data_IF_278440067501
#
_entry.id   IF_278440067501
#
_cell.length_a   1.000
_cell.length_b   1.000
_cell.length_c   1.000
_cell.angle_alpha   90.00
_cell.angle_beta   90.00
_cell.angle_gamma   90.00
#
_symmetry.space_group_name_H-M   'P 1'
#
loop_
_entity.id
_entity.type
_entity.pdbx_description
1 polymer ?
#
# COMPACT_ATOMS: atom_id res chain seq x y z
N UNK A 1 -0.22 -3.83 -7.09
CA UNK A 1 0.35 -3.38 -5.54
C UNK A 1 1.26 -2.26 -5.36
N UNK A 2 1.35 -1.39 -5.01
CA UNK A 2 2.42 -0.52 -4.77
C UNK A 2 3.47 -0.99 -4.36
N UNK A 3 4.81 -1.00 -4.82
CA UNK A 3 5.71 -1.72 -4.20
C UNK A 3 6.52 -1.11 -3.56
N UNK A 4 7.01 -1.76 -2.86
CA UNK A 4 8.20 -1.42 -1.12
C UNK A 4 8.98 -0.71 -2.22
N UNK A 5 9.82 -0.76 -3.03
CA UNK A 5 10.64 0.32 -3.55
C UNK A 5 10.13 0.94 -4.38
N UNK A 6 10.13 2.42 -4.13
CA UNK A 6 9.70 3.78 -4.79
C UNK A 6 11.06 3.84 -5.65
N UNK A 7 11.00 3.32 -7.12
CA UNK A 7 11.83 3.81 -8.03
C UNK A 7 10.97 5.09 -8.29
N UNK A 8 11.92 6.32 -8.40
CA UNK A 8 11.58 7.34 -8.83
C UNK A 8 11.70 8.06 -10.07
N UNK A 9 11.82 7.21 -11.04
CA UNK A 9 11.94 6.80 -12.87
C UNK A 9 11.04 6.60 -13.54
N UNK A 10 10.16 5.77 -12.64
CA UNK A 10 8.91 5.00 -13.37
C UNK A 10 7.65 5.46 -13.69
N UNK A 11 7.40 6.24 -12.67
CA UNK A 11 6.27 7.31 -12.37
C UNK A 11 5.81 8.11 -13.63
N UNK A 12 6.56 8.87 -14.24
CA UNK A 12 6.14 9.96 -15.51
C UNK A 12 6.16 8.55 -16.58
N UNK A 13 6.58 7.63 -16.52
CA UNK A 13 5.82 7.21 -17.72
C UNK A 13 4.92 5.93 -17.23
N UNK A 14 4.55 5.91 -16.22
CA UNK A 14 3.10 5.30 -16.35
C UNK A 14 2.05 6.22 -16.18
N UNK A 15 1.88 7.12 -15.96
CA UNK A 15 0.44 8.58 -16.09
C UNK A 15 0.73 8.36 -17.86
N UNK A 16 1.35 8.54 -18.47
CA UNK A 16 1.58 9.27 -20.03
C UNK A 16 0.54 7.92 -20.47
N UNK A 17 0.80 6.68 -20.20
CA UNK A 17 0.12 5.98 -20.65
C UNK A 17 -1.17 5.33 -19.59
N UNK A 18 -1.77 6.21 -18.81
CA UNK A 18 -3.02 6.23 -18.37
C UNK A 18 -3.95 7.58 -18.59
N UNK A 19 -2.98 8.95 -19.43
CA UNK A 19 -3.98 9.96 -20.15
C UNK A 19 -3.99 9.07 -21.40
N UNK A 20 -3.30 8.63 -22.26
CA UNK A 20 -3.81 8.08 -23.66
C UNK A 20 -4.84 6.67 -23.43
N UNK A 21 -4.64 6.71 -22.60
CA UNK A 21 -5.68 5.30 -22.56
C UNK A 21 -6.96 5.79 -22.04
N UNK A 22 -6.84 7.05 -21.28
CA UNK A 22 -8.35 7.42 -21.30
C UNK A 22 -8.80 8.08 -22.57
N UNK A 23 -8.08 8.49 -23.23
CA UNK A 23 -8.12 9.86 -24.68
C UNK A 23 -8.58 8.79 -25.42
N UNK A 24 -7.98 7.29 -25.80
CA UNK A 24 -8.60 6.75 -26.16
C UNK A 24 -10.02 6.08 -26.20
N UNK A 25 -10.41 5.68 -24.89
CA UNK A 25 -11.37 5.80 -24.98
C UNK A 25 -12.23 5.93 -24.64
N UNK A 26 -12.38 7.34 -24.82
CA UNK A 26 -13.47 8.68 -24.63
C UNK A 26 -13.43 9.37 -26.00
N UNK A 27 -12.80 8.96 -27.21
CA UNK A 27 -12.78 9.11 -28.34
C UNK A 27 -13.83 9.02 -29.05
N UNK A 28 -14.79 8.23 -28.81
CA UNK A 28 -16.39 7.97 -29.25
C UNK A 28 -17.23 8.99 -28.95
N UNK A 29 -17.03 9.59 -27.60
CA UNK A 29 -18.09 10.90 -26.84
C UNK A 29 -17.36 12.07 -26.96
N UNK A 30 -16.84 12.21 -27.73
CA UNK A 30 -16.34 13.77 -28.41
C UNK A 30 -16.15 14.58 -27.12
N UNK A 31 -15.40 13.66 -26.25
CA UNK A 31 -14.81 14.15 -24.88
C UNK A 31 -13.69 15.06 -24.92
N UNK A 32 -14.06 16.43 -23.85
CA UNK A 32 -12.81 17.16 -24.12
C UNK A 32 -11.12 16.70 -23.31
N UNK A 33 -10.22 17.63 -23.44
CA UNK A 33 -9.39 16.95 -23.13
C UNK A 33 -8.95 16.76 -21.68
N UNK A 34 -8.66 15.77 -21.07
CA UNK A 34 -8.75 15.82 -19.79
C UNK A 34 -7.85 16.20 -18.79
N UNK A 35 -8.44 16.54 -17.50
CA UNK A 35 -7.46 17.77 -16.39
C UNK A 35 -6.81 16.51 -15.85
N UNK A 36 -5.95 16.62 -15.72
CA UNK A 36 -4.86 15.69 -15.05
C UNK A 36 -4.45 16.09 -13.64
N UNK A 37 -4.99 16.03 -12.57
CA UNK A 37 -4.84 16.22 -11.40
C UNK A 37 -3.71 14.73 -10.71
N UNK A 38 -2.60 15.62 -10.12
CA UNK A 38 -1.53 14.85 -10.04
C UNK A 38 -1.10 14.53 -8.40
N UNK A 39 -1.15 13.40 -8.19
CA UNK A 39 -1.34 12.84 -6.41
C UNK A 39 0.30 12.88 -6.26
N UNK A 40 0.48 13.43 -4.68
CA UNK A 40 1.24 13.33 -4.27
C UNK A 40 2.86 11.64 -4.54
N UNK A 41 3.34 12.14 -4.94
CA UNK A 41 4.35 10.92 -5.18
C UNK A 41 4.65 9.59 -3.90
N UNK A 42 4.63 10.12 -2.80
CA UNK A 42 4.31 9.31 -1.54
C UNK A 42 3.46 9.54 -0.55
N UNK A 43 3.26 9.08 0.45
CA UNK A 43 2.10 9.24 1.42
C UNK A 43 0.35 9.52 0.66
N UNK A 44 0.19 9.21 0.03
CA UNK A 44 -0.76 9.33 -0.37
C UNK A 44 -2.09 8.38 -0.27
N UNK A 45 -2.00 7.22 0.10
CA UNK A 45 -2.82 6.34 0.99
C UNK A 45 -2.92 6.92 1.92
N UNK A 46 -4.26 6.89 2.06
CA UNK A 46 -5.12 7.29 3.53
C UNK A 46 -5.50 5.69 4.50
N UNK A 47 -5.73 4.95 3.76
CA UNK A 47 -5.86 3.71 5.06
C UNK A 47 -5.10 2.35 3.64
N UNK A 48 -5.16 1.47 4.70
CA UNK A 48 -3.87 0.24 4.42
C UNK A 48 -4.25 -0.81 5.02
N UNK A 49 -4.42 -2.03 4.81
CA UNK A 49 -5.13 -3.15 5.30
C UNK A 49 -4.00 -4.01 5.56
N UNK A 50 -3.22 -4.05 6.65
CA UNK A 50 -2.04 -5.46 6.63
C UNK A 50 -2.32 -6.66 7.45
N UNK A 51 -1.97 -7.46 6.98
CA UNK A 51 -2.26 -9.33 7.40
C UNK A 51 -0.85 -9.37 8.42
N UNK A 52 -1.44 -9.47 9.51
CA UNK A 52 -0.60 -9.63 10.92
C UNK A 52 -0.08 -11.13 10.66
N UNK A 53 0.99 -11.85 10.80
CA UNK A 53 1.46 -12.99 10.61
C UNK A 53 2.24 -13.52 12.00
N UNK A 54 2.28 -14.90 12.54
CA UNK A 54 2.46 -14.95 13.51
C UNK A 54 3.39 -16.36 13.60
N UNK A 55 4.61 -15.90 14.03
CA UNK A 55 6.20 -16.93 13.76
C UNK A 55 6.46 -17.38 15.03
N UNK A 56 6.24 -18.31 15.59
CA UNK A 56 6.22 -18.49 17.07
C UNK A 56 6.05 -17.86 17.84
N UNK A 57 7.17 -16.85 18.41
CA UNK A 57 6.69 -15.77 19.40
C UNK A 57 7.45 -14.50 18.44
N UNK A 58 7.23 -14.38 17.14
CA UNK A 58 7.33 -13.54 16.68
C UNK A 58 6.49 -12.74 16.04
N UNK A 59 6.18 -11.91 15.67
CA UNK A 59 4.65 -11.07 14.84
C UNK A 59 5.36 -9.90 13.94
N UNK A 60 4.54 -10.06 12.61
CA UNK A 60 5.17 -8.79 11.72
C UNK A 60 3.90 -8.81 10.79
N UNK A 61 3.79 -7.95 10.58
CA UNK A 61 3.22 -7.47 8.83
C UNK A 61 3.45 -8.06 7.72
N UNK A 62 2.53 -8.85 7.35
CA UNK A 62 2.79 -8.96 5.32
C UNK A 62 1.72 -8.98 4.57
N UNK A 63 2.25 -8.70 3.33
CA UNK A 63 1.47 -8.51 2.47
C UNK A 63 1.58 -9.69 1.00
N UNK A 64 0.86 -10.00 0.17
CA UNK A 64 0.94 -10.82 -0.70
C UNK A 64 1.50 -10.11 -1.74
N UNK A 65 2.20 -11.02 -2.99
CA UNK A 65 2.65 -11.02 -3.82
C UNK A 65 1.79 -11.11 -5.03
N UNK A 66 1.11 -10.15 -6.20
CA UNK A 66 0.32 -10.36 -7.03
C UNK A 66 0.36 -11.57 -7.56
N UNK A 67 1.56 -12.20 -7.93
CA UNK A 67 1.59 -12.63 -9.16
C UNK A 67 2.28 -14.21 -8.48
N UNK A 68 2.56 -13.98 -7.68
CA UNK A 68 3.38 -15.33 -6.64
C UNK A 68 2.59 -16.01 -5.72
N UNK A 69 1.78 -14.74 -4.97
CA UNK A 69 0.86 -14.99 -3.95
C UNK A 69 1.83 -15.61 -2.55
N UNK A 70 3.04 -15.05 -2.84
CA UNK A 70 4.33 -15.16 -1.77
C UNK A 70 4.40 -14.18 -0.74
N UNK A 71 4.27 -14.68 0.43
CA UNK A 71 4.61 -13.70 1.59
C UNK A 71 5.41 -12.89 1.78
N UNK A 72 5.08 -11.66 1.57
CA UNK A 72 6.67 -10.36 1.48
C UNK A 72 6.22 -10.13 2.99
N UNK A 73 6.93 -9.87 4.08
CA UNK A 73 7.46 -9.22 5.38
C UNK A 73 7.45 -7.73 4.68
N UNK A 74 6.88 -6.96 5.61
CA UNK A 74 6.59 -5.38 5.78
C UNK A 74 7.39 -4.67 6.61
N UNK A 75 8.01 -4.20 7.21
CA UNK A 75 8.23 -3.66 8.15
C UNK A 75 8.11 -2.20 8.11
N UNK A 76 7.88 -1.29 6.63
CA UNK A 76 7.47 0.27 6.73
C UNK A 76 6.83 0.02 5.48
N UNK A 77 5.70 1.21 5.08
CA UNK A 77 5.29 1.34 3.74
C UNK A 77 5.02 2.47 3.08
N UNK A 78 6.13 3.05 2.21
CA UNK A 78 6.53 4.77 2.22
C UNK A 78 5.19 4.84 1.02
N UNK A 79 4.38 4.20 0.65
CA UNK A 79 2.86 4.43 0.04
C UNK A 79 2.19 5.15 1.16
N UNK A 80 2.01 4.72 2.43
CA UNK A 80 0.80 5.30 3.46
C UNK A 80 1.24 6.54 4.04
N UNK A 81 0.83 6.97 4.73
CA UNK A 81 0.90 8.48 5.68
C UNK A 81 2.11 7.58 6.54
N UNK A 82 2.69 8.97 6.64
CA UNK A 82 3.76 8.43 7.89
C UNK A 82 3.12 8.43 9.20
N UNK A 83 1.60 8.84 9.66
CA UNK A 83 1.02 7.98 10.98
C UNK A 83 0.96 6.81 10.87
N UNK A 84 0.33 5.78 9.39
CA UNK A 84 0.37 4.94 9.18
C UNK A 84 1.47 3.74 9.14
N UNK A 85 2.76 4.39 9.47
CA UNK A 85 4.16 3.77 9.15
C UNK A 85 3.95 4.17 10.92
N UNK A 86 3.81 5.13 11.55
CA UNK A 86 3.96 4.81 13.08
C UNK A 86 2.83 4.21 13.97
N UNK A 87 2.15 3.84 13.49
CA UNK A 87 0.70 2.72 13.89
C UNK A 87 1.50 1.54 13.86
N UNK A 88 1.76 1.43 12.68
CA UNK A 88 2.17 -0.32 12.60
C UNK A 88 3.44 -0.24 13.32
N UNK A 89 4.40 0.25 13.48
CA UNK A 89 5.24 0.04 14.63
C UNK A 89 4.55 -0.33 16.13
N UNK A 90 3.68 0.48 16.67
CA UNK A 90 3.14 1.14 17.88
C UNK A 90 1.99 -0.46 17.81
N UNK A 91 1.36 -0.69 17.18
CA UNK A 91 0.76 -1.89 17.44
C UNK A 91 1.42 -3.01 17.10
N UNK A 92 2.59 -3.52 16.66
CA UNK A 92 3.40 -4.58 17.05
C UNK A 92 3.69 -4.21 18.59
N UNK A 93 4.81 -3.81 18.34
CA UNK A 93 4.58 -3.45 20.02
C UNK A 93 3.57 -3.37 21.49
N UNK A 94 2.53 -3.00 21.24
CA UNK A 94 1.24 -3.35 21.89
C UNK A 94 0.52 -4.75 21.62
N UNK A 95 0.69 -5.26 20.70
CA UNK A 95 0.32 -6.65 20.25
C UNK A 95 1.47 -7.85 21.50
N UNK A 96 2.33 -7.56 21.30
CA UNK A 96 3.49 -8.70 21.64
C UNK A 96 3.67 -8.58 22.71
N UNK A 97 3.18 -7.72 23.81
CA UNK A 97 3.31 -7.69 25.06
C UNK A 97 1.99 -8.36 25.41
N UNK A 98 0.86 -8.66 24.72
CA UNK A 98 -0.79 -9.02 25.28
C UNK A 98 -1.05 -10.13 24.39
N UNK A 99 -0.74 -11.38 25.20
CA UNK A 99 -1.06 -12.87 24.54
C UNK A 99 -2.91 -13.33 24.04
N UNK A 100 -3.56 -11.98 25.13
CA UNK A 100 -4.64 -12.10 24.54
C UNK A 100 -4.76 -11.44 23.46
N UNK A 101 -4.60 -10.21 22.92
CA UNK A 101 -4.09 -9.40 21.55
C UNK A 101 -3.99 -10.28 20.78
N UNK A 102 -2.64 -10.51 21.16
CA UNK A 102 -1.43 -11.84 19.93
C UNK A 102 -2.62 -12.64 19.60
N UNK A 103 -3.19 -13.37 20.27
CA UNK A 103 -4.12 -14.61 19.87
C UNK A 103 -5.55 -14.27 18.82
N UNK A 104 -5.94 -12.66 19.08
CA UNK A 104 -6.74 -12.35 18.84
C UNK A 104 -6.97 -11.36 16.98
N UNK A 105 -5.44 -11.00 17.10
CA UNK A 105 -5.34 -9.85 16.26
C UNK A 105 -4.57 -10.66 14.89
N UNK A 106 -5.29 -10.47 13.78
CA UNK A 106 -5.21 -11.22 12.92
C UNK A 106 -4.68 -10.29 11.21
N UNK A 107 -5.40 -8.95 11.95
CA UNK A 107 -5.72 -8.09 10.91
C UNK A 107 -5.32 -6.52 11.27
N UNK A 108 -4.83 -5.46 10.61
CA UNK A 108 -4.64 -4.51 11.29
C UNK A 108 -5.27 -3.57 9.77
N UNK A 109 -6.47 -2.94 9.62
CA UNK A 109 -7.38 -1.51 9.00
C UNK A 109 -6.70 -0.65 9.49
N UNK A 110 -6.71 0.54 8.87
CA UNK A 110 -6.10 1.80 9.39
C UNK A 110 -6.16 2.48 8.39
#
# INVERSE_FOLDING_TARGET
>A
MTPNTFLPNNTKRSWQKKVVRLQTMMAPFAAPVPEVFRSPVSHYRMRAEFRLWHDGDDLYHIIFDQQTRSRIRVDSFPAASALINQLMTAMLEGVRNNPVLRRSCSRLTI
#
